data_IF_376630074914
#
_entry.id   IF_376630074914
#
_cell.length_a   1.000
_cell.length_b   1.000
_cell.length_c   1.000
_cell.angle_alpha   90.00
_cell.angle_beta   90.00
_cell.angle_gamma   90.00
#
_symmetry.space_group_name_H-M   'P 1'
#
loop_
_entity.id
_entity.type
_entity.pdbx_description
1 polymer ?
#
# COMPACT_ATOMS: atom_id res chain seq x y z
N UNK A 1 18.27 -5.00 10.33
CA UNK A 1 17.38 -5.05 10.20
C UNK A 1 17.10 -2.86 10.84
N UNK A 2 17.08 -2.78 9.53
CA UNK A 2 16.22 -0.94 10.20
C UNK A 2 14.97 -0.56 10.45
N UNK A 3 14.65 -0.26 11.33
CA UNK A 3 13.01 -0.04 12.03
C UNK A 3 12.57 0.62 10.96
N UNK A 4 11.53 0.45 10.98
CA UNK A 4 9.70 1.01 10.54
C UNK A 4 10.58 2.55 10.32
N UNK A 5 10.72 2.96 8.85
CA UNK A 5 11.05 4.30 8.35
C UNK A 5 9.51 5.16 9.25
N UNK A 6 10.35 6.18 10.14
CA UNK A 6 9.21 7.23 11.00
C UNK A 6 8.46 8.02 10.57
N UNK A 7 7.65 7.89 10.30
CA UNK A 7 6.47 8.90 10.30
C UNK A 7 6.77 9.95 10.95
N UNK A 8 7.29 10.74 9.79
CA UNK A 8 8.13 12.07 10.96
C UNK A 8 6.98 12.46 11.49
N UNK A 9 7.60 13.08 12.56
CA UNK A 9 6.91 14.06 13.59
C UNK A 9 5.95 15.03 13.34
N UNK A 10 6.36 15.57 12.10
CA UNK A 10 5.26 16.50 11.66
C UNK A 10 4.32 15.48 10.93
N UNK A 11 4.08 14.72 10.03
CA UNK A 11 2.92 14.13 9.99
C UNK A 11 2.28 13.64 11.20
N UNK A 12 2.74 13.52 12.51
CA UNK A 12 1.90 12.91 13.35
C UNK A 12 1.55 14.10 14.14
N UNK A 13 2.33 15.13 14.14
CA UNK A 13 1.67 16.32 15.00
C UNK A 13 0.77 16.99 13.56
N UNK A 14 0.82 16.91 12.08
CA UNK A 14 -0.10 17.99 11.30
C UNK A 14 -1.95 16.80 11.64
N UNK A 15 -1.76 15.26 11.45
CA UNK A 15 -3.01 14.73 11.97
C UNK A 15 -3.44 14.39 13.35
N UNK A 16 -2.38 15.05 14.40
CA UNK A 16 -2.93 14.99 15.98
C UNK A 16 -3.32 16.52 15.57
N UNK A 17 -2.81 17.56 14.87
CA UNK A 17 -3.74 19.34 15.10
C UNK A 17 -4.80 18.73 14.53
N UNK A 18 -5.09 18.64 13.02
CA UNK A 18 -6.10 18.57 11.99
C UNK A 18 -7.52 17.83 13.23
N UNK A 19 -7.51 16.43 13.78
CA UNK A 19 -7.74 16.04 14.97
C UNK A 19 -8.43 16.87 15.74
N UNK A 20 -7.57 18.02 16.68
CA UNK A 20 -7.85 18.70 17.52
C UNK A 20 -8.76 19.94 17.14
N UNK A 21 -8.59 20.22 15.86
CA UNK A 21 -9.23 21.39 15.01
C UNK A 21 -11.14 20.77 14.99
N UNK A 22 -10.57 19.45 14.68
CA UNK A 22 -12.14 18.82 14.10
C UNK A 22 -12.51 18.79 15.51
N UNK A 23 -12.06 18.70 16.88
CA UNK A 23 -12.80 18.97 18.12
C UNK A 23 -13.71 20.10 18.07
N UNK A 24 -12.69 20.59 18.45
CA UNK A 24 -13.26 22.53 18.67
C UNK A 24 -14.25 23.07 17.31
N UNK A 25 -14.45 22.76 16.03
CA UNK A 25 -15.59 23.05 15.34
C UNK A 25 -16.58 22.52 15.36
N UNK A 26 -16.86 21.08 15.90
CA UNK A 26 -18.36 20.32 16.17
C UNK A 26 -18.76 21.02 17.21
N UNK A 27 -18.57 22.10 17.71
CA UNK A 27 -19.68 22.87 19.04
C UNK A 27 -19.74 24.03 18.25
N UNK A 28 -19.59 24.69 16.91
CA UNK A 28 -20.63 25.97 16.64
C UNK A 28 -21.10 26.19 14.92
N UNK A 29 -20.42 25.45 14.38
CA UNK A 29 -20.85 25.29 12.87
C UNK A 29 -21.05 24.37 12.11
N UNK A 30 -22.51 23.59 12.63
CA UNK A 30 -22.85 22.87 11.74
C UNK A 30 -24.44 22.94 10.43
N UNK A 31 -22.74 22.71 9.22
CA UNK A 31 -23.70 23.11 7.89
C UNK A 31 -23.59 21.67 7.24
N UNK A 32 -24.63 21.55 6.62
CA UNK A 32 -24.43 20.14 5.28
C UNK A 32 -23.38 20.17 4.72
N UNK A 33 -22.60 21.11 4.03
CA UNK A 33 -21.90 20.80 3.55
C UNK A 33 -20.31 20.33 4.52
N UNK A 34 -20.29 20.83 5.46
CA UNK A 34 -19.32 20.24 7.01
C UNK A 34 -19.81 18.26 6.87
N UNK A 35 -20.87 18.94 7.35
CA UNK A 35 -21.35 16.87 7.85
C UNK A 35 -20.94 16.04 6.47
N UNK A 36 -21.16 16.54 5.23
CA UNK A 36 -21.12 15.48 3.55
C UNK A 36 -19.41 15.43 4.00
N UNK A 37 -18.35 16.79 4.09
CA UNK A 37 -17.36 16.39 4.13
C UNK A 37 -16.46 15.39 5.11
N UNK A 38 -17.19 15.70 5.85
CA UNK A 38 -16.60 14.84 6.89
C UNK A 38 -17.24 13.42 6.93
N UNK A 39 -18.53 12.91 6.30
CA UNK A 39 -18.54 11.59 6.38
C UNK A 39 -18.21 11.07 4.92
N UNK A 40 -17.53 11.76 3.60
CA UNK A 40 -16.98 11.17 2.68
C UNK A 40 -15.23 11.55 3.28
N UNK A 41 -14.73 11.86 3.84
CA UNK A 41 -13.13 11.76 4.21
C UNK A 41 -13.10 10.23 5.27
N UNK A 42 -14.56 10.36 5.91
CA UNK A 42 -14.48 8.62 7.02
C UNK A 42 -14.66 7.96 6.11
N UNK A 43 -15.32 7.81 4.75
CA UNK A 43 -15.46 6.92 4.02
C UNK A 43 -14.55 6.47 2.87
N UNK A 44 -13.56 7.72 2.65
CA UNK A 44 -12.32 7.13 2.30
C UNK A 44 -11.38 6.91 3.09
N UNK A 45 -11.05 7.78 4.00
CA UNK A 45 -10.30 7.24 5.33
C UNK A 45 -10.19 5.53 5.14
N UNK A 46 -11.41 5.39 5.64
CA UNK A 46 -11.67 3.97 6.04
C UNK A 46 -11.62 2.66 4.58
N UNK A 47 -11.82 3.07 3.97
CA UNK A 47 -11.28 2.60 2.55
C UNK A 47 -9.99 2.78 2.05
N UNK A 48 -9.31 3.64 2.41
CA UNK A 48 -7.23 3.22 2.23
C UNK A 48 -6.96 2.72 3.16
N UNK A 49 -7.35 2.85 4.87
CA UNK A 49 -7.08 1.47 5.40
C UNK A 49 -7.17 0.13 5.32
N UNK A 50 -8.48 0.18 4.32
CA UNK A 50 -8.46 -1.13 4.12
C UNK A 50 -7.98 -1.64 3.00
N UNK A 51 -6.99 -1.06 1.70
CA UNK A 51 -6.66 -1.16 0.99
C UNK A 51 -5.46 -1.58 1.47
N UNK A 52 -4.67 -0.69 2.29
CA UNK A 52 -3.48 -1.27 3.09
C UNK A 52 -3.61 -2.43 3.37
N UNK A 53 -4.45 -2.62 4.52
CA UNK A 53 -4.68 -3.88 5.27
C UNK A 53 -4.71 -5.21 3.96
N UNK A 54 -5.20 -4.77 2.76
CA UNK A 54 -5.09 -6.04 1.83
C UNK A 54 -4.08 -6.23 1.53
N UNK A 55 -3.33 -5.17 0.60
CA UNK A 55 -2.68 -5.06 -0.11
C UNK A 55 -0.77 -5.75 1.17
N UNK A 56 -1.28 -5.42 2.60
CA UNK A 56 -0.22 -5.76 3.57
C UNK A 56 0.20 -7.27 3.90
N UNK A 57 -1.60 -7.85 3.80
CA UNK A 57 -1.90 -9.57 4.00
C UNK A 57 -1.42 -10.41 3.34
N UNK A 58 -1.69 -10.20 1.56
CA UNK A 58 -1.05 -10.63 0.77
C UNK A 58 0.16 -10.49 0.38
N UNK A 59 0.91 -9.29 0.88
CA UNK A 59 2.78 -8.88 0.40
C UNK A 59 3.35 -9.82 2.02
N UNK A 60 2.95 -10.10 3.03
CA UNK A 60 3.27 -10.88 4.15
C UNK A 60 2.87 -12.62 3.37
N UNK A 61 2.05 -12.60 2.91
CA UNK A 61 1.51 -14.10 2.70
C UNK A 61 2.15 -14.71 1.74
N UNK A 62 2.40 -14.14 0.70
CA UNK A 62 3.42 -14.47 -0.46
C UNK A 62 4.76 -14.25 -0.11
N UNK A 63 5.40 -13.43 0.98
CA UNK A 63 7.07 -13.35 1.76
C UNK A 63 6.97 -14.43 2.35
N UNK A 64 5.81 -15.18 2.68
CA UNK A 64 6.61 -16.80 3.87
C UNK A 64 5.80 -17.70 2.74
N UNK A 65 5.16 -17.60 1.31
CA UNK A 65 5.38 -19.02 0.60
C UNK A 65 7.06 -18.66 0.14
N UNK A 66 7.39 -17.80 -0.17
CA UNK A 66 9.08 -17.66 -1.09
C UNK A 66 9.63 -18.11 -0.11
N UNK A 67 10.01 -17.92 1.36
CA UNK A 67 10.87 -18.19 1.94
C UNK A 67 10.53 -19.80 2.25
N UNK A 68 9.15 -20.28 2.50
CA UNK A 68 9.17 -21.96 2.56
C UNK A 68 9.59 -22.67 1.20
N UNK A 69 9.43 -22.16 -0.11
CA UNK A 69 9.97 -22.58 -0.80
C UNK A 69 11.64 -22.29 -1.43
N UNK A 70 12.04 -21.81 -1.10
CA UNK A 70 13.65 -20.97 -0.79
C UNK A 70 14.61 -22.45 -0.09
N UNK A 71 13.45 -22.45 1.09
CA UNK A 71 13.83 -23.65 2.27
C UNK A 71 13.73 -24.65 1.97
N UNK A 72 12.70 -25.20 1.08
CA UNK A 72 12.60 -26.58 0.26
C UNK A 72 13.50 -26.59 -0.87
N UNK A 73 14.05 -25.72 -1.38
CA UNK A 73 15.33 -25.79 -2.45
C UNK A 73 16.36 -25.77 -1.86
N UNK A 74 16.82 -25.49 -0.77
CA UNK A 74 17.82 -25.38 -0.10
C UNK A 74 17.79 -26.79 0.29
N UNK A 75 17.29 -27.22 1.09
CA UNK A 75 17.07 -28.81 1.44
C UNK A 75 17.35 -29.80 0.15
N UNK A 76 16.66 -29.61 -0.63
CA UNK A 76 17.02 -30.17 -1.74
C UNK A 76 18.24 -30.69 -2.29
N UNK A 77 18.94 -28.88 -2.88
CA UNK A 77 20.32 -29.02 -2.66
C UNK A 77 21.19 -30.06 -1.84
N UNK A 78 21.07 -29.72 -0.27
CA UNK A 78 21.86 -30.11 0.57
C UNK A 78 21.77 -31.80 0.19
N UNK A 79 21.04 -32.35 -0.18
CA UNK A 79 20.38 -34.15 -0.19
C UNK A 79 21.50 -34.79 -1.15
N UNK A 80 20.87 -33.89 -2.53
CA UNK A 80 21.89 -34.04 -3.85
C UNK A 80 22.97 -33.86 -3.25
N UNK A 81 23.87 -33.13 -2.58
CA UNK A 81 24.96 -33.02 -2.70
C UNK A 81 25.70 -33.97 -1.22
N UNK A 82 24.61 -34.67 -0.33
CA UNK A 82 25.12 -35.84 0.06
C UNK A 82 24.88 -37.25 -0.58
N UNK A 83 24.27 -36.93 -2.25
CA UNK A 83 24.63 -38.30 -2.58
C UNK A 83 22.64 -38.79 -2.07
N UNK A 84 22.12 -38.16 -1.72
CA UNK A 84 20.25 -38.50 -1.66
C UNK A 84 20.26 -38.44 -2.71
N UNK A 85 18.75 -38.89 -3.37
CA UNK A 85 17.67 -38.43 -3.99
C UNK A 85 17.00 -37.11 -3.55
N UNK A 86 16.95 -36.36 -3.98
CA UNK A 86 15.88 -34.57 -3.54
C UNK A 86 14.65 -35.32 -3.60
N UNK A 87 13.79 -34.95 -2.71
CA UNK A 87 12.53 -34.78 -2.38
C UNK A 87 11.79 -34.15 -3.39
N UNK A 88 10.58 -34.17 -3.80
CA UNK A 88 10.08 -34.65 -5.32
C UNK A 88 9.24 -33.21 -5.10
N UNK A 89 8.31 -32.93 -4.24
CA UNK A 89 7.08 -32.24 -4.41
C UNK A 89 7.74 -31.04 -3.23
N UNK A 90 7.33 -29.95 -3.55
CA UNK A 90 6.60 -28.95 -2.29
C UNK A 90 5.53 -28.64 -2.37
N UNK A 91 4.54 -28.79 -1.42
CA UNK A 91 3.64 -28.74 -0.76
C UNK A 91 3.30 -27.94 0.22
N UNK A 92 2.97 -26.45 -0.52
CA UNK A 92 2.38 -25.57 1.07
C UNK A 92 1.77 -25.85 1.97
N UNK A 93 2.29 -25.60 3.03
CA UNK A 93 1.67 -25.68 4.61
C UNK A 93 -0.10 -25.21 4.20
N UNK A 94 -0.96 -26.15 4.71
CA UNK A 94 -2.34 -25.74 4.52
C UNK A 94 -2.84 -24.26 5.29
N UNK A 95 -2.23 -23.97 6.35
CA UNK A 95 -2.56 -22.93 7.24
C UNK A 95 -1.96 -21.14 5.76
N UNK A 96 -1.14 -21.58 5.38
CA UNK A 96 -0.50 -20.85 4.26
C UNK A 96 -1.38 -21.18 2.72
N UNK A 97 -2.03 -21.98 2.53
CA UNK A 97 -2.45 -21.88 1.21
C UNK A 97 -4.12 -20.92 1.91
N UNK A 98 -4.65 -21.16 3.27
CA UNK A 98 -5.83 -20.20 3.73
C UNK A 98 -5.21 -18.85 3.97
N UNK A 99 -4.04 -18.30 4.38
CA UNK A 99 -4.12 -17.32 4.21
C UNK A 99 -3.84 -16.24 3.23
N UNK A 100 -3.40 -17.00 2.15
CA UNK A 100 -3.11 -17.05 0.54
C UNK A 100 -4.63 -16.48 0.37
N UNK A 101 -5.33 -17.31 0.41
CA UNK A 101 -6.91 -17.57 0.00
C UNK A 101 -7.36 -16.29 0.49
N UNK A 102 -7.32 -15.84 1.90
CA UNK A 102 -8.04 -14.90 2.58
C UNK A 102 -7.84 -13.18 2.39
N UNK A 103 -6.64 -13.53 2.16
CA UNK A 103 -6.01 -12.29 1.56
C UNK A 103 -6.48 -11.66 0.25
N UNK A 104 -6.02 -12.81 -0.19
CA UNK A 104 -6.52 -12.87 -2.13
C UNK A 104 -7.91 -12.36 -2.20
N UNK A 105 -9.17 -12.62 -1.31
CA UNK A 105 -10.25 -12.71 -1.09
C UNK A 105 -10.63 -11.06 -0.85
N UNK A 106 -9.72 -10.26 0.20
CA UNK A 106 -9.51 -9.30 0.75
C UNK A 106 -9.06 -7.97 -0.46
N UNK A 107 -8.51 -8.55 -1.42
CA UNK A 107 -7.59 -8.01 -2.06
C UNK A 107 -9.05 -7.40 -3.55
N UNK A 108 -9.53 -8.64 -3.67
CA UNK A 108 -10.38 -8.88 -4.70
C UNK A 108 -11.80 -7.53 -4.31
N UNK A 109 -12.15 -7.57 -2.90
CA UNK A 109 -13.06 -6.92 -2.72
C UNK A 109 -12.52 -5.05 -3.53
N UNK A 110 -11.30 -5.01 -2.45
CA UNK A 110 -10.70 -3.76 -3.20
C UNK A 110 -10.38 -3.60 -4.51
N UNK A 111 -10.27 -4.53 -4.94
CA UNK A 111 -10.26 -4.22 -6.72
C UNK A 111 -11.51 -3.75 -7.39
N UNK A 112 -12.88 -4.55 -6.86
CA UNK A 112 -14.32 -4.36 -7.15
C UNK A 112 -14.45 -2.89 -6.68
N UNK A 113 -14.30 -2.49 -5.75
CA UNK A 113 -14.53 -0.59 -5.50
C UNK A 113 -13.46 0.10 -5.96
N UNK A 114 -12.48 -0.06 -6.29
CA UNK A 114 -11.45 0.95 -6.65
C UNK A 114 -12.27 2.13 -7.85
N UNK A 115 -12.59 1.80 -8.65
CA UNK A 115 -13.43 3.26 -9.78
C UNK A 115 -14.35 4.09 -8.86
N UNK A 116 -14.87 3.35 -7.90
CA UNK A 116 -15.91 4.25 -7.05
C UNK A 116 -15.60 4.91 -5.96
N UNK A 117 -14.07 4.59 -5.01
CA UNK A 117 -13.96 4.90 -3.96
C UNK A 117 -12.31 5.55 -3.67
N UNK A 118 -11.36 5.32 -5.36
CA UNK A 118 -10.20 5.92 -5.28
C UNK A 118 -10.00 6.99 -6.17
N UNK A 119 -9.21 7.91 -5.74
CA UNK A 119 -8.76 8.85 -6.96
C UNK A 119 -7.24 8.50 -8.20
N UNK A 120 -7.27 8.84 -8.83
CA UNK A 120 -6.11 8.44 -10.49
C UNK A 120 -4.67 7.92 -8.98
N UNK A 121 -4.50 8.48 -8.15
CA UNK A 121 -2.73 8.06 -7.72
C UNK A 121 -2.85 6.80 -7.25
N UNK A 122 -4.34 6.40 -5.99
CA UNK A 122 -4.48 5.18 -5.85
C UNK A 122 -4.82 4.13 -6.87
N UNK A 123 -5.73 4.54 -7.97
CA UNK A 123 -6.42 3.52 -8.21
C UNK A 123 -4.99 3.00 -9.39
N UNK A 124 -4.16 4.12 -10.18
CA UNK A 124 -3.22 3.44 -10.68
C UNK A 124 -2.37 2.73 -9.83
N UNK A 125 -2.23 3.07 -8.28
CA UNK A 125 -0.95 2.09 -7.49
C UNK A 125 -2.11 0.69 -7.36
N UNK A 126 -2.64 0.48 -7.00
CA UNK A 126 -3.63 -0.37 -7.03
C UNK A 126 -3.72 -1.66 -8.55
N UNK A 127 -3.12 -0.71 -9.59
CA UNK A 127 -2.70 -1.13 -10.63
C UNK A 127 -1.75 -1.92 -10.67
N UNK A 128 -0.82 -1.28 -10.16
CA UNK A 128 0.48 -1.90 -10.19
C UNK A 128 0.65 -2.80 -9.31
N UNK A 129 0.23 -2.67 -7.91
CA UNK A 129 0.15 -3.98 -7.28
C UNK A 129 -0.64 -4.97 -7.96
N UNK A 130 -1.76 -4.91 -8.51
CA UNK A 130 -2.41 -6.07 -8.56
C UNK A 130 -1.83 -6.76 -10.25
N UNK A 131 -1.24 -5.79 -10.69
CA UNK A 131 -0.04 -7.02 -11.89
C UNK A 131 1.20 -7.02 -11.26
N UNK A 132 1.44 -7.21 -10.06
CA UNK A 132 2.40 -7.06 -9.56
C UNK A 132 2.18 -8.93 -8.57
N UNK A 133 0.88 -9.15 -8.44
CA UNK A 133 0.74 -10.15 -7.19
C UNK A 133 0.32 -10.79 -8.71
N UNK A 134 -0.05 -10.78 -10.00
CA UNK A 134 -0.48 -11.32 -10.93
C UNK A 134 0.63 -12.46 -11.67
N UNK A 135 1.59 -12.30 -11.25
CA UNK A 135 3.42 -12.30 -11.56
C UNK A 135 3.99 -13.25 -10.99
N UNK A 136 3.61 -12.79 -9.41
CA UNK A 136 3.86 -13.88 -8.24
C UNK A 136 2.71 -15.09 -8.62
N UNK A 137 1.40 -14.74 -8.80
CA UNK A 137 1.03 -15.58 -9.18
C UNK A 137 1.20 -16.99 -10.09
N UNK A 138 1.65 -16.46 -11.07
CA UNK A 138 1.85 -17.09 -12.33
C UNK A 138 4.02 -17.53 -12.43
N UNK A 139 4.22 -18.08 -10.69
CA UNK A 139 5.42 -17.76 -10.73
C UNK A 139 6.22 -19.19 -11.29
N UNK A 140 7.67 -18.92 -11.74
CA UNK A 140 8.58 -20.12 -12.13
C UNK A 140 9.44 -20.12 -10.83
N UNK A 141 10.01 -20.98 -10.72
CA UNK A 141 10.57 -20.82 -8.97
C UNK A 141 12.35 -20.25 -9.23
N UNK A 142 12.85 -20.25 -10.34
CA UNK A 142 13.88 -19.72 -10.22
C UNK A 142 14.12 -17.86 -9.96
N UNK A 143 12.93 -16.98 -10.61
CA UNK A 143 12.68 -15.87 -10.36
C UNK A 143 11.98 -15.03 -8.73
N UNK A 144 11.59 -15.96 -8.16
CA UNK A 144 11.02 -15.73 -6.75
C UNK A 144 11.52 -15.14 -6.18
N UNK A 145 12.92 -14.93 -6.00
CA UNK A 145 13.35 -13.72 -5.11
C UNK A 145 13.02 -12.47 -5.81
N UNK A 146 13.18 -12.39 -6.90
CA UNK A 146 13.32 -10.55 -7.40
C UNK A 146 11.86 -10.55 -8.03
N UNK A 147 11.01 -11.31 -8.07
CA UNK A 147 9.18 -10.99 -8.03
C UNK A 147 9.11 -10.06 -6.46
N UNK A 148 9.94 -10.77 -5.61
CA UNK A 148 9.49 -10.07 -4.07
C UNK A 148 9.95 -8.54 -3.88
N UNK A 149 11.09 -8.49 -4.23
CA UNK A 149 11.32 -7.36 -4.21
C UNK A 149 10.58 -6.10 -5.28
N UNK A 150 9.92 -6.75 -6.19
CA UNK A 150 9.24 -5.56 -7.52
C UNK A 150 7.70 -6.00 -6.68
N UNK A 151 7.37 -6.73 -5.52
CA UNK A 151 6.21 -6.84 -4.67
C UNK A 151 6.51 -5.78 -3.71
N UNK A 152 7.32 -5.57 -2.87
CA UNK A 152 7.76 -4.93 -1.87
C UNK A 152 7.72 -2.93 -2.56
N UNK A 153 8.49 -3.46 -3.64
CA UNK A 153 8.15 -1.78 -4.82
C UNK A 153 7.38 -1.37 -5.02
N UNK A 154 5.97 -2.09 -5.50
CA UNK A 154 4.63 -2.35 -5.40
C UNK A 154 3.66 -2.08 -4.26
N UNK A 155 3.74 -2.64 -3.64
CA UNK A 155 3.58 -2.10 -1.97
C UNK A 155 3.73 -0.54 -1.64
N UNK A 156 5.44 -0.01 -1.81
CA UNK A 156 5.65 1.28 -1.22
C UNK A 156 4.74 2.14 -2.33
N UNK A 157 4.81 1.75 -3.62
CA UNK A 157 3.67 3.21 -4.99
C UNK A 157 2.45 2.96 -4.09
N UNK A 158 1.39 2.03 -3.36
CA UNK A 158 0.46 2.08 -3.34
C UNK A 158 0.16 2.81 -1.46
N UNK A 159 1.52 2.29 -1.02
CA UNK A 159 1.11 3.47 0.52
C UNK A 159 1.37 4.63 -0.13
N UNK A 160 2.14 5.17 -0.65
CA UNK A 160 2.77 6.37 -1.26
C UNK A 160 1.53 7.20 -1.43
N UNK A 161 0.78 5.99 -2.74
CA UNK A 161 -0.34 7.21 -3.26
C UNK A 161 -1.39 7.21 -2.35
N UNK A 162 -1.76 6.40 -1.24
CA UNK A 162 -2.70 6.33 -0.27
C UNK A 162 -2.19 7.95 0.41
N UNK A 163 -1.27 7.86 1.33
CA UNK A 163 -0.28 9.02 1.59
C UNK A 163 -0.82 10.45 0.83
N UNK A 164 -0.62 10.71 -0.62
CA UNK A 164 -1.52 11.25 -1.79
C UNK A 164 -2.48 11.83 -1.16
N UNK A 165 -3.74 9.91 -1.10
CA UNK A 165 -4.99 11.08 -1.06
C UNK A 165 -5.22 11.46 0.17
N UNK A 166 -4.90 10.53 1.67
CA UNK A 166 -4.98 11.32 2.70
C UNK A 166 -4.78 12.49 3.01
N UNK A 167 -3.40 12.97 1.96
CA UNK A 167 -3.47 14.61 2.02
C UNK A 167 -4.45 15.21 1.31
N UNK A 168 -4.93 14.66 0.52
CA UNK A 168 -6.09 15.57 -0.94
C UNK A 168 -7.41 15.36 0.45
N UNK A 169 -8.08 14.56 1.25
CA UNK A 169 -9.13 14.42 1.89
C UNK A 169 -9.11 15.37 2.99
N UNK A 170 -7.21 15.80 3.53
CA UNK A 170 -7.22 16.56 5.00
C UNK A 170 -7.16 18.16 4.26
N UNK A 171 -6.97 18.18 2.88
CA UNK A 171 -6.83 19.23 2.51
C UNK A 171 -8.43 20.24 2.39
N UNK A 172 -9.22 18.98 1.73
CA UNK A 172 -10.75 19.50 2.40
C UNK A 172 -11.47 19.64 3.79
N UNK A 173 -11.01 19.21 4.27
CA UNK A 173 -11.51 18.92 5.60
C UNK A 173 -10.66 20.55 6.29
N UNK A 174 -9.68 20.85 6.47
CA UNK A 174 -8.63 22.40 6.40
C UNK A 174 -9.47 23.45 5.93
N UNK A 175 -10.36 22.80 4.37
CA UNK A 175 -10.66 24.64 3.75
C UNK A 175 -11.68 24.22 4.06
N UNK A 176 -12.94 23.11 4.91
CA UNK A 176 -14.30 23.74 5.39
C UNK A 176 -14.62 23.72 6.31
N UNK A 177 -13.58 23.24 7.46
CA UNK A 177 -13.61 23.83 8.85
C UNK A 177 -12.43 24.77 9.59
N UNK A 178 -11.36 25.30 8.87
CA UNK A 178 -10.52 26.09 9.17
C UNK A 178 -10.64 27.69 8.64
N UNK A 179 -10.66 28.55 8.92
CA UNK A 179 -10.52 29.96 8.69
C UNK A 179 -9.44 31.03 9.00
N UNK A 180 -9.52 31.98 8.34
CA UNK A 180 -8.16 33.01 8.52
C UNK A 180 -6.99 32.22 8.32
N UNK A 181 -6.12 32.61 9.14
CA UNK A 181 -4.60 32.48 9.12
C UNK A 181 -3.88 30.59 9.32
N UNK A 182 -5.07 30.55 10.57
CA UNK A 182 -4.94 29.25 10.52
C UNK A 182 -5.00 27.81 9.35
N UNK A 183 -6.01 28.80 8.36
CA UNK A 183 -6.36 27.94 7.61
C UNK A 183 -5.58 28.41 6.52
N UNK A 184 -4.65 29.39 5.73
CA UNK A 184 -3.36 29.23 5.54
C UNK A 184 -2.28 28.79 5.75
N UNK A 185 -2.11 28.61 6.64
CA UNK A 185 -1.03 27.94 7.26
C UNK A 185 -1.02 25.95 7.18
N UNK A 186 -2.23 25.78 7.41
CA UNK A 186 -2.15 24.20 7.06
C UNK A 186 -1.99 24.22 6.06
N UNK A 187 -3.24 25.11 5.14
CA UNK A 187 -3.34 25.24 3.49
C UNK A 187 -1.83 24.41 2.97
N UNK A 188 -1.18 25.79 3.27
CA UNK A 188 0.37 25.80 3.00
C UNK A 188 1.14 24.59 2.98
N UNK A 189 1.15 24.57 4.17
CA UNK A 189 1.97 23.05 4.95
C UNK A 189 1.61 21.34 3.98
N UNK A 190 0.69 21.63 3.80
CA UNK A 190 -0.34 20.35 3.41
C UNK A 190 -0.16 20.22 2.01
N UNK A 191 0.20 21.68 1.28
CA UNK A 191 0.85 21.06 -0.51
C UNK A 191 1.43 21.33 -0.46
N UNK A 192 2.90 21.93 0.20
CA UNK A 192 4.02 21.27 0.17
C UNK A 192 4.75 19.75 0.18
N UNK A 193 3.61 19.32 1.28
CA UNK A 193 4.18 17.73 1.50
C UNK A 193 3.25 16.90 0.37
N UNK A 194 1.86 17.56 0.01
CA UNK A 194 1.75 16.70 -1.05
C UNK A 194 2.35 16.84 -2.46
N UNK A 195 2.96 18.00 -2.73
CA UNK A 195 4.29 17.90 -4.01
C UNK A 195 5.55 17.38 -3.97
N UNK A 196 5.67 16.98 -2.69
CA UNK A 196 6.41 16.26 -2.62
C UNK A 196 6.37 15.06 -2.48
N UNK A 197 5.66 14.43 -1.96
CA UNK A 197 4.68 12.62 -2.12
C UNK A 197 4.19 12.76 -3.44
N UNK A 198 3.62 13.42 -4.54
CA UNK A 198 3.19 13.48 -6.08
C UNK A 198 4.61 13.04 -6.83
N UNK A 199 5.64 13.76 -5.95
CA UNK A 199 7.17 13.75 -7.11
C UNK A 199 8.00 12.57 -6.65
N UNK A 200 7.62 11.97 -5.50
CA UNK A 200 8.22 10.61 -4.84
C UNK A 200 7.72 9.28 -5.81
N UNK A 201 6.18 9.67 -5.48
CA UNK A 201 5.01 8.46 -6.66
C UNK A 201 5.91 8.76 -8.27
N UNK A 202 5.63 9.48 -8.74
CA UNK A 202 6.02 9.79 -10.18
C UNK A 202 7.67 9.10 -10.17
N UNK A 203 8.67 9.15 -9.58
CA UNK A 203 10.01 8.25 -9.57
C UNK A 203 9.71 6.94 -9.17
N UNK A 204 8.93 6.66 -8.30
CA UNK A 204 9.03 4.71 -7.59
C UNK A 204 7.80 4.65 -9.00
N UNK A 205 7.36 4.54 -9.71
CA UNK A 205 6.38 4.17 -10.78
C UNK A 205 7.57 4.00 -12.01
N UNK A 206 8.06 5.35 -12.26
CA UNK A 206 9.09 5.80 -13.33
C UNK A 206 10.06 4.19 -13.34
N UNK A 207 10.48 4.18 -11.76
CA UNK A 207 11.94 2.89 -11.23
C UNK A 207 10.91 1.73 -11.81
N UNK A 208 9.73 1.59 -11.36
CA UNK A 208 9.22 0.17 -11.54
C UNK A 208 8.89 -0.32 -12.78
N UNK A 209 8.65 0.98 -13.54
CA UNK A 209 8.63 0.31 -15.38
C UNK A 209 9.79 0.39 -15.53
N UNK A 210 11.12 0.50 -15.60
CA UNK A 210 12.29 0.75 -15.92
C UNK A 210 13.07 -0.73 -15.39
N UNK A 211 12.53 -0.96 -14.29
CA UNK A 211 12.69 -2.66 -13.36
C UNK A 211 11.73 -3.37 -15.03
N UNK A 212 10.75 -3.22 -15.05
CA UNK A 212 9.77 -4.12 -15.84
C UNK A 212 10.48 -4.16 -17.76
N UNK A 213 11.20 -3.11 -17.43
CA UNK A 213 11.73 -3.31 -19.28
C UNK A 213 13.04 -3.87 -19.13
N UNK A 214 14.21 -3.96 -17.93
CA UNK A 214 15.30 -4.70 -18.50
C UNK A 214 15.47 -5.68 -17.66
N UNK A 215 13.61 -6.88 -17.31
CA UNK A 215 13.91 -7.83 -17.38
C UNK A 215 13.58 -8.84 -19.10
N UNK A 216 14.56 -10.04 -19.11
CA UNK A 216 14.62 -10.17 -20.14
C UNK A 216 12.94 -10.78 -20.50
N UNK A 217 12.57 -10.54 -21.99
CA UNK A 217 11.20 -11.37 -22.47
C UNK A 217 11.09 -12.78 -22.18
N UNK A 218 10.90 -13.48 -21.26
CA UNK A 218 10.50 -14.94 -21.66
C UNK A 218 9.41 -15.82 -22.50
#
# INVERSE_FOLDING_TARGET
METFGSLSPAILGIVGVALGALISIYAVRGGDLARFNSDEFNRRYSYLAEILRAAEAQYIAYRLDAQAVQEFIAEGNRAVAEGRAPNVFYEAEPELLDRIKVSTQKWRDVVALRYLQTDEYVERAIGIFDAQRGVIAGRNLDTISEDHEQFEVALRILQRAARIAHIRVSLTVVNSHLIGWPRRTHRKQLLSVLEGEKSLFEVEVVRYKETLRSQPSN
#
